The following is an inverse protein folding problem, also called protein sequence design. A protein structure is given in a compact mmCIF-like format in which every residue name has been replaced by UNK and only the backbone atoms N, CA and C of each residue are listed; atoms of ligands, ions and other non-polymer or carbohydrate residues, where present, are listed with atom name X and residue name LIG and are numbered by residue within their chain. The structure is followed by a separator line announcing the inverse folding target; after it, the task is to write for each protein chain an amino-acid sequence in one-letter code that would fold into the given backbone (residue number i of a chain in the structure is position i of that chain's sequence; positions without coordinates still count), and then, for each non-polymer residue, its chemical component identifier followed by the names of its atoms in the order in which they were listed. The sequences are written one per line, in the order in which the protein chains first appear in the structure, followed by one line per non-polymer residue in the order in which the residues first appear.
data_IF_234746539728
#
_entry.id   IF_234746539728
#
_cell.length_a   1.000
_cell.length_b   1.000
_cell.length_c   1.000
_cell.angle_alpha   90.00
_cell.angle_beta   90.00
_cell.angle_gamma   90.00
#
_symmetry.space_group_name_H-M   'P 1'
#
loop_
_entity.id
_entity.type
_entity.pdbx_description
1 polymer ?
#
# COMPACT_ATOMS: atom_id res chain seq x y z
N UNK A 1 29.26 5.73 26.14
CA UNK A 1 28.13 6.05 25.19
C UNK A 1 27.67 5.45 24.75
N UNK A 2 26.46 5.13 25.11
CA UNK A 2 25.42 4.06 25.14
C UNK A 2 25.05 3.73 23.54
N UNK A 3 24.18 2.50 23.72
CA UNK A 3 23.28 2.21 22.20
C UNK A 3 22.43 3.79 22.14
N UNK A 4 21.49 3.80 23.21
CA UNK A 4 20.70 4.90 22.84
C UNK A 4 21.43 6.32 22.76
N UNK A 5 22.62 6.75 23.34
CA UNK A 5 23.53 7.98 22.92
C UNK A 5 23.65 8.39 21.43
N UNK A 6 23.64 6.89 20.85
CA UNK A 6 23.69 6.93 19.11
C UNK A 6 22.49 7.09 18.22
N UNK A 7 21.45 6.50 19.11
CA UNK A 7 19.76 6.45 18.64
C UNK A 7 19.42 7.94 18.90
N UNK A 8 19.47 8.51 19.62
CA UNK A 8 19.20 9.98 20.25
C UNK A 8 20.13 10.81 18.76
N UNK A 9 21.10 10.90 18.54
CA UNK A 9 22.23 11.74 18.01
C UNK A 9 21.62 11.25 16.70
N UNK A 10 21.43 10.21 15.76
CA UNK A 10 20.68 9.80 14.50
C UNK A 10 19.19 10.56 14.56
N UNK A 11 18.45 10.49 15.24
CA UNK A 11 17.46 11.11 15.27
C UNK A 11 17.77 12.73 15.47
N UNK A 12 18.37 13.29 16.43
CA UNK A 12 18.61 14.58 16.86
C UNK A 12 19.13 15.40 15.63
N UNK A 13 20.23 14.70 15.09
CA UNK A 13 21.11 15.49 13.87
C UNK A 13 21.06 15.62 13.06
N UNK A 14 20.12 15.05 12.05
CA UNK A 14 19.75 14.67 10.85
C UNK A 14 18.70 15.48 10.63
N UNK A 15 17.68 16.26 11.26
CA UNK A 15 16.46 16.61 10.51
C UNK A 15 16.77 17.81 9.70
N UNK A 16 17.71 18.79 9.72
CA UNK A 16 18.02 19.68 8.20
C UNK A 16 18.85 19.07 7.19
N UNK A 17 19.95 18.57 7.43
CA UNK A 17 20.90 18.65 6.17
C UNK A 17 20.51 17.19 5.45
N UNK A 18 19.65 16.02 6.00
CA UNK A 18 19.36 14.81 5.67
C UNK A 18 18.52 14.59 4.42
N UNK A 19 17.44 16.05 4.74
CA UNK A 19 16.29 15.80 3.62
C UNK A 19 16.81 15.25 1.77
N UNK A 20 17.77 16.08 1.33
CA UNK A 20 18.40 16.31 0.30
C UNK A 20 19.42 15.09 -0.27
N UNK A 21 19.20 14.13 0.72
CA UNK A 21 20.45 13.31 0.78
C UNK A 21 20.21 11.71 0.71
N UNK A 22 18.91 11.36 1.11
CA UNK A 22 18.74 10.12 1.67
C UNK A 22 17.95 9.01 0.25
N UNK A 23 18.48 8.26 0.00
CA UNK A 23 18.56 7.85 -1.45
C UNK A 23 17.33 6.63 -1.21
N UNK A 24 16.75 6.52 0.16
CA UNK A 24 15.84 5.62 -0.08
C UNK A 24 15.38 5.72 1.48
N UNK A 25 14.33 6.44 2.32
CA UNK A 25 14.04 6.25 3.61
C UNK A 25 13.57 4.88 3.76
N UNK A 26 13.06 4.54 3.30
CA UNK A 26 12.33 2.71 3.60
C UNK A 26 13.53 1.68 3.67
N UNK A 27 14.36 1.78 3.22
CA UNK A 27 15.97 1.40 3.40
C UNK A 27 16.34 1.45 4.79
N UNK A 28 16.54 2.83 5.03
CA UNK A 28 17.09 3.39 6.16
C UNK A 28 16.25 2.44 7.69
N UNK A 29 15.01 2.55 7.68
CA UNK A 29 13.93 1.83 8.15
C UNK A 29 13.98 0.58 8.64
N UNK A 30 14.73 -0.46 7.23
CA UNK A 30 14.89 -1.74 7.46
C UNK A 30 15.65 -1.66 7.83
N UNK A 31 17.28 -0.89 7.30
CA UNK A 31 18.35 -1.40 8.14
C UNK A 31 18.60 -0.88 9.82
N UNK A 32 18.04 -0.04 10.05
CA UNK A 32 17.80 0.43 11.91
C UNK A 32 17.45 -0.89 12.26
N UNK A 33 16.15 -1.51 11.87
CA UNK A 33 14.91 -2.84 12.28
C UNK A 33 16.52 -3.89 12.32
N UNK A 34 17.04 -4.45 11.39
CA UNK A 34 18.07 -5.45 11.06
C UNK A 34 19.35 -5.05 12.05
N UNK A 35 19.64 -3.76 12.55
CA UNK A 35 20.76 -3.72 13.22
C UNK A 35 20.17 -3.85 14.97
N UNK A 36 19.34 -3.44 14.95
CA UNK A 36 18.40 -3.70 16.32
C UNK A 36 18.01 -5.26 16.66
N UNK A 37 17.66 -6.09 15.65
CA UNK A 37 17.61 -7.21 15.12
C UNK A 37 19.13 -7.74 15.95
N UNK A 38 20.11 -7.40 15.53
CA UNK A 38 21.60 -8.30 15.50
C UNK A 38 21.70 -8.18 17.36
N UNK A 39 21.85 -6.42 17.71
CA UNK A 39 21.51 -6.28 18.92
C UNK A 39 21.33 -7.50 19.66
N UNK A 40 19.87 -7.49 19.85
CA UNK A 40 18.87 -8.20 19.77
C UNK A 40 19.69 -10.00 20.43
N UNK A 41 20.10 -10.15 19.31
CA UNK A 41 20.69 -11.97 19.09
C UNK A 41 22.02 -11.66 19.91
N UNK A 42 22.95 -10.45 20.07
CA UNK A 42 24.13 -10.01 21.05
C UNK A 42 23.46 -10.24 22.03
N UNK A 43 22.83 -9.11 22.94
CA UNK A 43 22.35 -9.43 23.98
C UNK A 43 21.58 -10.52 24.29
N UNK A 44 20.96 -11.25 24.17
CA UNK A 44 20.32 -12.35 24.49
C UNK A 44 21.42 -13.41 24.88
N UNK A 45 22.98 -13.77 23.76
CA UNK A 45 23.68 -14.61 23.94
C UNK A 45 24.67 -14.14 25.41
N UNK A 46 24.30 -12.41 25.41
CA UNK A 46 25.33 -12.36 26.50
C UNK A 46 24.16 -11.97 28.09
N UNK A 47 22.98 -12.25 28.19
CA UNK A 47 22.41 -12.53 29.09
C UNK A 47 22.46 -14.11 29.40
N UNK A 48 22.45 -15.23 28.21
CA UNK A 48 22.34 -16.40 28.67
C UNK A 48 23.51 -16.81 29.15
N UNK A 49 24.54 -16.25 28.68
CA UNK A 49 26.19 -16.26 29.59
C UNK A 49 25.45 -16.21 31.16
N UNK A 50 25.55 -14.70 31.53
CA UNK A 50 25.04 -14.36 32.97
C UNK A 50 24.74 -15.49 33.80
N UNK A 51 23.24 -15.74 32.70
CA UNK A 51 22.63 -16.63 33.33
C UNK A 51 23.54 -17.99 33.62
N UNK A 52 24.24 -18.56 32.58
CA UNK A 52 24.83 -19.62 32.52
C UNK A 52 26.35 -19.37 33.90
N UNK A 53 26.47 -18.14 34.26
CA UNK A 53 27.50 -18.12 35.48
C UNK A 53 26.81 -17.88 36.78
N UNK A 54 25.65 -17.40 36.89
CA UNK A 54 24.70 -17.49 37.76
C UNK A 54 24.49 -19.22 38.64
N UNK A 55 24.02 -19.95 37.76
CA UNK A 55 24.16 -21.59 37.84
C UNK A 55 25.06 -21.93 38.14
N UNK A 56 26.30 -21.61 37.88
CA UNK A 56 27.70 -21.86 38.70
C UNK A 56 27.60 -21.37 39.78
N UNK A 57 27.87 -20.50 40.11
CA UNK A 57 27.97 -19.81 41.60
C UNK A 57 27.02 -20.48 42.42
N UNK A 58 25.70 -20.88 41.65
CA UNK A 58 24.82 -21.58 42.70
C UNK A 58 25.00 -22.93 42.99
N UNK A 59 25.75 -23.76 42.01
CA UNK A 59 25.75 -25.27 42.26
C UNK A 59 27.39 -24.98 43.00
N UNK A 60 27.84 -23.97 43.16
CA UNK A 60 29.43 -24.07 44.20
C UNK A 60 28.69 -23.85 45.73
N UNK A 61 27.74 -22.58 45.28
CA UNK A 61 27.07 -22.89 46.96
C UNK A 61 26.86 -23.95 47.28
N UNK A 62 25.58 -24.61 46.76
CA UNK A 62 24.56 -26.23 46.92
C UNK A 62 25.98 -27.40 47.31
N UNK A 63 26.88 -27.47 46.58
CA UNK A 63 28.43 -28.13 46.83
C UNK A 63 28.96 -27.85 48.09
N UNK A 64 29.17 -26.52 48.52
CA UNK A 64 29.60 -26.28 49.43
C UNK A 64 28.27 -26.54 51.08
N UNK A 65 27.75 -26.31 50.76
CA UNK A 65 26.33 -26.57 51.58
C UNK A 65 26.28 -27.98 51.96
N UNK A 66 26.40 -29.16 50.81
CA UNK A 66 26.77 -29.99 51.19
C UNK A 66 27.35 -30.46 52.16
N UNK A 67 28.97 -30.27 52.18
CA UNK A 67 30.21 -30.24 52.65
C UNK A 67 29.78 -30.08 53.77
N UNK A 68 29.14 -28.50 54.46
CA UNK A 68 28.98 -28.40 55.81
C UNK A 68 27.41 -29.64 56.25
N UNK A 69 26.85 -29.67 55.45
CA UNK A 69 25.94 -31.26 55.82
C UNK A 69 26.77 -32.32 56.52
N UNK A 70 27.95 -32.50 55.78
CA UNK A 70 28.51 -33.80 55.74
C UNK A 70 29.52 -33.92 56.93
N UNK A 71 29.87 -32.77 57.42
CA UNK A 71 30.87 -32.39 58.40
C UNK A 71 30.30 -32.07 59.96
N UNK A 72 28.87 -31.97 59.78
CA UNK A 72 27.91 -31.93 60.83
C UNK A 72 27.68 -33.54 61.38
N UNK A 73 27.56 -34.44 59.73
CA UNK A 73 27.05 -35.58 60.48
C UNK A 73 28.32 -36.02 61.05
N UNK A 74 29.80 -35.96 60.31
CA UNK A 74 31.25 -36.46 60.82
C UNK A 74 31.21 -36.05 62.23
N UNK A 75 30.80 -35.21 62.50
CA UNK A 75 31.36 -34.18 64.21
C UNK A 75 30.02 -34.72 64.86
N UNK A 76 29.18 -34.91 64.74
CA UNK A 76 27.56 -35.69 65.49
C UNK A 76 28.05 -37.40 65.37
N UNK A 77 29.02 -37.84 64.63
CA UNK A 77 29.32 -39.66 65.00
C UNK A 77 30.90 -39.49 65.64
N UNK A 78 31.18 -38.54 65.59
CA UNK A 78 32.45 -38.53 66.61
C UNK A 78 31.87 -38.66 67.65
N UNK A 79 31.13 -37.71 68.06
CA UNK A 79 30.60 -36.99 69.51
C UNK A 79 29.86 -39.18 70.08
N UNK A 80 29.13 -39.28 69.00
CA UNK A 80 28.57 -40.48 69.70
C UNK A 80 29.10 -41.36 70.14
N UNK A 81 30.76 -41.70 69.52
CA UNK A 81 32.06 -42.37 69.54
C UNK A 81 32.81 -41.76 70.19
N UNK A 82 32.39 -40.81 71.24
CA UNK A 82 33.23 -40.77 71.95
C UNK A 82 34.54 -39.59 72.01
N UNK A 83 34.70 -39.50 70.34
CA UNK A 83 36.46 -38.94 69.90
C UNK A 83 36.05 -37.66 69.57
N UNK A 84 36.18 -36.83 70.69
CA UNK A 84 36.19 -35.09 71.00
C UNK A 84 36.91 -34.65 69.75
N UNK A 85 38.01 -35.16 69.84
CA UNK A 85 39.01 -34.16 68.87
C UNK A 85 38.87 -34.87 67.66
N UNK A 86 38.61 -36.10 67.13
CA UNK A 86 37.65 -35.96 65.69
C UNK A 86 36.60 -34.81 65.48
N UNK A 87 35.73 -34.98 66.74
CA UNK A 87 34.81 -34.02 66.59
C UNK A 87 35.15 -32.35 66.42
N UNK A 88 36.30 -32.20 67.26
CA UNK A 88 36.73 -30.51 67.20
C UNK A 88 36.87 -30.26 65.85
N UNK A 89 38.12 -31.36 65.01
CA UNK A 89 38.57 -31.14 63.51
C UNK A 89 37.03 -30.97 63.05
N UNK A 90 36.30 -32.04 62.86
CA UNK A 90 34.93 -31.77 62.16
C UNK A 90 34.25 -30.75 62.11
N UNK A 91 34.25 -29.89 63.20
CA UNK A 91 33.56 -28.65 62.84
C UNK A 91 34.50 -27.65 62.58
N UNK A 92 35.46 -28.09 62.73
CA UNK A 92 36.82 -26.56 62.06
C UNK A 92 36.25 -26.59 60.32
N UNK A 93 36.42 -27.65 60.39
CA UNK A 93 36.08 -28.02 58.82
C UNK A 93 34.68 -27.91 58.17
N UNK A 94 33.98 -28.00 58.93
CA UNK A 94 32.50 -27.57 58.68
C UNK A 94 32.09 -26.21 58.85
N UNK A 95 32.98 -25.16 59.81
CA UNK A 95 33.18 -23.79 59.80
C UNK A 95 34.03 -23.17 58.52
N UNK A 96 34.37 -23.86 57.82
CA UNK A 96 35.57 -23.10 56.78
C UNK A 96 34.52 -22.99 55.25
N UNK A 97 33.61 -24.76 55.49
CA UNK A 97 32.82 -24.89 54.54
C UNK A 97 31.75 -23.69 54.22
N UNK A 98 31.14 -23.63 55.75
CA UNK A 98 30.19 -22.68 56.08
C UNK A 98 30.55 -20.93 55.68
N UNK A 99 31.73 -20.60 56.21
CA UNK A 99 31.86 -19.67 56.05
C UNK A 99 32.25 -18.69 54.57
N UNK A 100 32.35 -20.08 53.73
CA UNK A 100 32.49 -19.72 52.37
C UNK A 100 31.04 -19.82 51.84
N UNK A 101 29.94 -20.85 51.72
CA UNK A 101 28.93 -20.81 51.48
C UNK A 101 28.01 -19.50 51.68
N UNK A 102 28.64 -18.63 52.96
CA UNK A 102 27.71 -17.26 53.13
C UNK A 102 28.38 -16.64 52.57
N UNK A 103 29.92 -16.42 51.81
CA UNK A 103 30.13 -15.80 51.09
C UNK A 103 29.77 -15.75 49.78
N UNK A 104 29.69 -16.88 49.22
CA UNK A 104 28.61 -17.15 47.56
C UNK A 104 27.56 -17.50 47.75
N UNK A 105 26.75 -17.49 49.05
CA UNK A 105 25.58 -16.84 48.98
C UNK A 105 25.27 -14.93 49.20
N UNK A 106 26.07 -14.47 49.29
CA UNK A 106 25.91 -13.17 49.38
C UNK A 106 26.38 -12.55 47.57
N UNK A 107 26.69 -13.43 47.20
CA UNK A 107 27.88 -13.46 45.44
C UNK A 107 26.23 -13.64 44.65
N UNK A 108 25.63 -15.25 44.95
CA UNK A 108 24.63 -15.29 44.26
C UNK A 108 23.46 -14.26 44.14
N UNK A 109 23.26 -13.94 45.54
CA UNK A 109 21.92 -12.96 45.48
C UNK A 109 22.15 -11.92 44.75
N UNK A 110 23.12 -11.32 44.79
CA UNK A 110 23.49 -10.26 43.65
C UNK A 110 23.12 -10.36 42.74
N UNK A 111 24.14 -11.69 42.10
CA UNK A 111 23.97 -11.86 40.70
C UNK A 111 22.26 -12.43 40.42
N UNK A 112 21.60 -13.00 41.05
CA UNK A 112 20.25 -13.49 40.96
C UNK A 112 19.75 -11.90 40.49
N UNK A 113 19.60 -10.92 41.37
CA UNK A 113 19.04 -9.51 40.57
C UNK A 113 19.65 -8.88 39.78
N UNK A 114 20.63 -8.91 39.36
CA UNK A 114 20.99 -8.51 37.94
C UNK A 114 20.97 -9.29 36.95
N UNK A 115 20.23 -10.95 36.91
CA UNK A 115 19.93 -11.66 35.89
C UNK A 115 18.40 -11.35 35.53
N UNK A 116 17.79 -10.62 37.03
CA UNK A 116 16.40 -10.50 36.68
C UNK A 116 16.23 -8.78 35.89
N UNK A 117 17.36 -8.47 36.27
CA UNK A 117 17.33 -7.03 35.59
C UNK A 117 17.69 -6.95 34.06
N UNK A 118 18.65 -7.88 33.81
CA UNK A 118 18.87 -8.30 32.33
C UNK A 118 17.69 -8.78 31.74
N UNK A 119 17.06 -9.93 32.12
CA UNK A 119 15.77 -10.32 31.99
C UNK A 119 14.92 -9.74 31.41
N UNK A 120 14.19 -8.44 32.42
CA UNK A 120 13.44 -7.44 32.04
C UNK A 120 13.76 -6.32 31.04
N UNK A 121 15.04 -6.10 30.68
CA UNK A 121 15.57 -5.03 29.99
C UNK A 121 15.25 -5.83 28.70
N UNK A 122 15.90 -7.48 28.88
CA UNK A 122 15.76 -7.70 27.06
C UNK A 122 13.80 -7.38 26.74
N UNK A 123 13.21 -8.30 27.58
CA UNK A 123 11.60 -8.03 27.32
C UNK A 123 10.90 -6.57 26.87
N UNK A 124 11.67 -5.48 27.60
CA UNK A 124 11.20 -4.48 27.35
C UNK A 124 11.75 -4.02 25.64
N UNK A 125 13.16 -4.38 25.19
CA UNK A 125 13.56 -4.34 24.32
C UNK A 125 12.96 -4.99 23.12
N UNK A 126 12.24 -6.35 23.02
CA UNK A 126 11.97 -7.13 22.11
C UNK A 126 10.30 -6.40 21.86
N UNK A 127 9.90 -5.92 22.96
CA UNK A 127 8.49 -5.03 22.60
C UNK A 127 8.98 -3.56 22.07
N UNK A 128 9.87 -2.94 22.35
CA UNK A 128 10.53 -1.55 21.25
C UNK A 128 10.61 -2.45 19.94
N UNK A 129 11.27 -3.38 19.84
CA UNK A 129 11.52 -3.46 18.25
C UNK A 129 10.16 -3.97 17.89
N UNK A 130 9.19 -4.53 18.32
CA UNK A 130 7.34 -4.54 18.00
C UNK A 130 7.30 -3.38 17.51
N UNK A 131 7.18 -2.95 18.23
CA UNK A 131 6.71 -1.29 18.12
C UNK A 131 7.62 -0.83 16.73
N UNK A 132 8.97 -0.61 17.05
CA UNK A 132 9.45 -0.22 15.63
C UNK A 132 9.12 -0.92 14.17
N UNK A 133 9.11 -2.12 14.53
CA UNK A 133 8.41 -2.77 12.99
C UNK A 133 7.30 -2.00 13.03
N UNK A 134 6.12 -2.30 13.46
CA UNK A 134 5.13 -1.13 13.20
C UNK A 134 5.11 -0.36 12.95
N UNK A 135 5.73 1.02 13.56
CA UNK A 135 6.09 2.13 13.05
C UNK A 135 6.64 2.14 11.75
N UNK A 136 7.62 1.16 11.09
CA UNK A 136 8.30 1.08 9.92
C UNK A 136 6.95 0.94 8.64
N UNK A 137 6.17 -0.19 9.29
CA UNK A 137 5.19 -0.22 8.16
C UNK A 137 3.80 0.75 7.80
N UNK A 138 3.47 1.57 9.09
CA UNK A 138 2.85 2.59 9.05
C UNK A 138 3.83 3.67 8.34
N UNK A 139 5.30 4.05 8.43
CA UNK A 139 5.78 5.33 7.59
C UNK A 139 6.02 5.05 6.32
N UNK A 140 6.56 3.55 5.33
CA UNK A 140 6.44 2.82 4.46
C UNK A 140 4.96 3.27 3.53
N UNK A 141 3.83 3.28 4.56
CA UNK A 141 2.66 3.32 3.60
C UNK A 141 2.47 4.55 3.73
N UNK A 142 2.68 5.41 4.17
CA UNK A 142 2.70 6.78 4.11
C UNK A 142 3.65 7.38 3.63
N UNK A 143 5.03 6.74 3.18
CA UNK A 143 6.06 7.01 1.61
C UNK A 143 5.16 6.54 0.59
N UNK A 144 5.07 5.32 0.56
CA UNK A 144 4.04 5.20 -0.66
C UNK A 144 3.04 5.86 -1.44
N UNK A 145 1.95 6.39 -0.38
CA UNK A 145 0.58 7.51 -0.38
C UNK A 145 1.15 8.66 -0.67
N UNK A 146 2.63 9.43 -0.03
CA UNK A 146 3.41 10.24 -0.43
C UNK A 146 3.92 10.31 -1.83
N UNK A 147 4.37 9.50 -2.46
CA UNK A 147 5.20 8.69 -3.31
C UNK A 147 3.62 8.69 -4.87
N UNK A 148 2.68 8.67 -4.42
CA UNK A 148 1.25 8.75 -4.88
C UNK A 148 1.05 9.67 -5.39
N UNK A 149 0.64 10.31 -4.33
CA UNK A 149 0.66 11.79 -4.45
C UNK A 149 1.14 12.45 -5.33
N UNK A 150 2.35 12.96 -5.19
CA UNK A 150 3.52 13.54 -6.00
C UNK A 150 3.49 12.91 -7.54
N UNK A 151 3.64 11.76 -7.68
CA UNK A 151 3.10 11.20 -9.33
C UNK A 151 1.80 11.77 -9.52
N UNK A 152 0.90 11.45 -8.92
CA UNK A 152 -0.39 11.92 -9.09
C UNK A 152 -0.93 13.76 -9.51
N UNK A 153 0.05 14.38 -8.56
CA UNK A 153 0.65 16.04 -9.33
C UNK A 153 1.39 16.44 -10.37
N UNK A 154 2.62 15.54 -10.36
CA UNK A 154 3.29 15.57 -11.87
C UNK A 154 2.49 14.43 -13.02
N UNK A 155 1.76 14.04 -12.72
CA UNK A 155 0.67 13.15 -14.08
C UNK A 155 0.02 14.99 -14.47
N UNK A 156 -0.72 15.50 -13.46
CA UNK A 156 -1.75 17.05 -13.40
C UNK A 156 -0.66 17.60 -14.28
N UNK A 157 0.53 18.07 -13.76
CA UNK A 157 0.83 19.15 -13.88
C UNK A 157 1.53 18.68 -15.72
N UNK A 158 1.82 17.69 -15.96
CA UNK A 158 2.62 17.03 -16.80
C UNK A 158 1.05 17.16 -18.21
N UNK A 159 -0.19 16.33 -17.45
CA UNK A 159 -1.74 16.97 -18.67
C UNK A 159 -1.88 17.91 -18.95
N UNK A 160 -1.23 18.95 -19.64
CA UNK A 160 -1.27 20.35 -19.88
C UNK A 160 -2.52 20.60 -20.19
N UNK A 161 -3.37 21.42 -19.58
CA UNK A 161 -4.84 21.82 -19.86
C UNK A 161 -4.92 22.61 -21.13
N UNK A 162 -4.34 23.46 -21.63
CA UNK A 162 -3.97 23.87 -22.77
C UNK A 162 -4.20 22.65 -24.14
N UNK A 163 -3.94 21.13 -23.85
CA UNK A 163 -3.62 20.40 -24.83
C UNK A 163 -4.82 19.61 -25.26
N UNK A 164 -5.92 19.66 -24.42
CA UNK A 164 -7.04 19.05 -24.09
C UNK A 164 -8.00 20.77 -24.93
N UNK A 165 -8.05 21.18 -24.31
CA UNK A 165 -8.94 22.16 -24.67
C UNK A 165 -8.68 22.81 -26.14
N UNK A 166 -6.95 22.75 -26.27
CA UNK A 166 -6.30 23.45 -28.27
C UNK A 166 -6.94 22.28 -28.52
N UNK A 167 -7.43 21.11 -28.48
CA UNK A 167 -7.85 20.09 -29.24
C UNK A 167 -9.21 20.17 -29.80
N UNK A 168 -10.09 20.64 -28.68
CA UNK A 168 -11.55 20.85 -29.15
C UNK A 168 -11.76 21.74 -30.04
N UNK A 169 -10.65 23.48 -29.78
CA UNK A 169 -10.83 24.78 -30.44
C UNK A 169 -10.46 24.55 -32.06
N UNK A 170 -9.61 23.30 -32.27
CA UNK A 170 -9.08 23.10 -33.57
C UNK A 170 -10.03 21.76 -34.15
N UNK A 171 -11.22 21.25 -33.47
CA UNK A 171 -12.03 20.81 -33.55
C UNK A 171 -13.33 21.82 -34.56
N UNK A 172 -13.62 22.98 -33.45
CA UNK A 172 -14.82 23.55 -33.91
C UNK A 172 -14.24 24.67 -35.05
N UNK A 173 -13.02 25.04 -35.04
CA UNK A 173 -12.41 25.14 -36.55
C UNK A 173 -12.88 24.68 -37.75
N UNK A 174 -12.42 23.17 -37.31
CA UNK A 174 -12.27 22.82 -38.54
C UNK A 174 -13.87 22.27 -39.02
N UNK A 175 -15.20 22.47 -38.06
CA UNK A 175 -16.18 22.11 -38.42
C UNK A 175 -17.41 23.59 -39.28
N UNK A 176 -16.47 24.37 -38.29
CA UNK A 176 -17.02 25.78 -39.13
C UNK A 176 -16.02 25.84 -40.44
N UNK A 177 -15.01 25.65 -40.68
CA UNK A 177 -14.37 25.30 -41.94
C UNK A 177 -15.21 23.91 -43.03
N UNK A 178 -15.97 23.23 -42.55
CA UNK A 178 -16.61 22.41 -43.40
C UNK A 178 -18.03 23.02 -43.55
N UNK A 179 -18.38 23.76 -42.35
CA UNK A 179 -19.86 24.25 -42.50
C UNK A 179 -19.89 25.62 -43.70
N UNK A 180 -18.96 26.69 -43.85
CA UNK A 180 -18.64 27.50 -44.36
C UNK A 180 -18.45 26.96 -46.53
N UNK A 181 -17.95 25.80 -46.27
CA UNK A 181 -17.54 24.59 -47.24
C UNK A 181 -18.75 24.21 -47.90
N UNK A 182 -19.61 23.97 -47.07
CA UNK A 182 -21.19 22.54 -47.74
C UNK A 182 -21.84 24.47 -48.12
N UNK A 183 -21.97 25.67 -47.27
CA UNK A 183 -22.68 26.93 -47.63
C UNK A 183 -22.02 27.06 -48.63
N UNK A 184 -20.77 27.13 -49.39
CA UNK A 184 -20.54 27.93 -50.50
C UNK A 184 -21.04 27.25 -51.66
N UNK A 185 -20.46 25.28 -51.34
CA UNK A 185 -20.78 24.46 -52.36
C UNK A 185 -22.29 24.97 -52.60
N UNK A 186 -23.36 24.72 -51.85
CA UNK A 186 -24.72 25.19 -51.84
C UNK A 186 -24.52 26.32 -52.68
N UNK A 187 -24.23 27.68 -52.15
CA UNK A 187 -24.19 28.44 -53.37
C UNK A 187 -23.66 28.61 -54.69
N UNK A 188 -22.63 27.86 -54.67
CA UNK A 188 -22.71 27.80 -56.03
C UNK A 188 -23.44 26.54 -56.72
N UNK A 189 -23.69 25.75 -56.13
CA UNK A 189 -24.96 25.49 -56.82
C UNK A 189 -26.06 26.05 -57.05
N UNK A 190 -26.35 27.04 -55.99
CA UNK A 190 -27.14 27.87 -56.71
C UNK A 190 -27.31 28.48 -57.82
N UNK A 191 -25.81 29.49 -58.21
CA UNK A 191 -25.46 29.74 -59.19
C UNK A 191 -25.38 29.17 -60.20
N UNK A 192 -25.14 27.77 -60.01
CA UNK A 192 -24.65 27.29 -61.47
C UNK A 192 -26.66 26.94 -61.85
N UNK A 193 -27.20 26.66 -61.28
CA UNK A 193 -28.94 26.07 -61.40
C UNK A 193 -29.65 28.25 -62.10
N UNK A 194 -29.15 28.66 -61.43
CA UNK A 194 -29.27 29.78 -61.57
C UNK A 194 -29.01 30.70 -63.43
N UNK A 195 -27.77 30.13 -63.14
CA UNK A 195 -26.75 30.65 -64.94
C UNK A 195 -27.27 29.02 -66.11
N UNK A 196 -28.01 28.49 -65.78
CA UNK A 196 -28.41 27.48 -66.49
C UNK A 196 -30.11 27.73 -67.07
N UNK A 197 -30.56 28.28 -65.87
CA UNK A 197 -32.57 28.94 -65.91
C UNK A 197 -32.03 30.58 -67.08
N UNK A 198 -31.29 31.32 -66.84
CA UNK A 198 -30.90 32.06 -67.65
C UNK A 198 -30.58 31.91 -68.63
N UNK A 199 -29.64 30.52 -69.38
CA UNK A 199 -29.30 30.30 -70.40
C UNK A 199 -30.49 29.93 -71.30
N UNK A 200 -31.40 28.74 -70.49
CA UNK A 200 -32.65 28.35 -70.82
C UNK A 200 -33.49 29.56 -71.24
N UNK A 201 -33.48 30.44 -70.10
CA UNK A 201 -34.24 32.53 -70.57
C UNK A 201 -33.74 33.07 -71.97
N UNK A 202 -32.29 32.75 -71.89
CA UNK A 202 -32.11 33.29 -73.28
C UNK A 202 -31.69 32.77 -74.52
N UNK A 203 -32.56 31.00 -74.46
CA UNK A 203 -32.83 30.67 -75.40
C UNK A 203 -34.35 30.38 -76.32
N UNK A 204 -35.17 31.27 -75.67
CA UNK A 204 -35.99 31.14 -75.96
C UNK A 204 -37.23 32.37 -76.73
N UNK A 205 -36.07 33.63 -76.51
CA UNK A 205 -36.74 34.92 -76.92
C UNK A 205 -37.40 34.61 -79.37
N UNK A 206 -36.79 33.76 -79.69
CA UNK A 206 -37.14 33.26 -81.19
C UNK A 206 -38.60 32.88 -81.32
N UNK A 207 -38.76 32.58 -80.50
CA UNK A 207 -40.34 32.42 -80.74
C UNK A 207 -41.58 32.96 -80.17
N UNK A 208 -40.90 33.83 -79.65
CA UNK A 208 -41.76 35.44 -78.99
C UNK A 208 -41.73 36.09 -80.16
N UNK A 209 -40.39 36.08 -80.94
CA UNK A 209 -40.62 37.12 -82.28
C UNK A 209 -41.55 36.46 -82.93
N UNK A 210 -41.38 35.28 -83.21
CA UNK A 210 -42.39 34.32 -83.90
C UNK A 210 -43.98 33.84 -83.44
N UNK A 211 -44.19 34.29 -82.31
CA UNK A 211 -45.15 34.43 -82.03
C UNK A 211 -46.39 35.67 -81.87
N UNK A 212 -44.95 36.85 -81.76
CA UNK A 212 -45.72 38.38 -82.27
C UNK A 212 -46.22 38.54 -83.50
N UNK A 213 -45.65 37.52 -84.57
CA UNK A 213 -45.79 37.61 -85.77
C UNK A 213 -47.34 36.87 -86.23
N UNK A 214 -47.14 35.52 -85.37
CA UNK A 214 -48.17 34.91 -85.70
C UNK A 214 -49.96 35.47 -85.23
N UNK A 215 -49.39 35.88 -83.44
CA UNK A 215 -50.97 36.66 -83.44
C UNK A 215 -51.39 37.90 -84.01
N UNK A 216 -51.08 37.66 -85.19
CA UNK A 216 -51.87 38.50 -86.52
C UNK A 216 -52.70 37.72 -87.26
N UNK A 217 -52.66 36.71 -86.57
CA UNK A 217 -54.00 35.22 -87.27
C UNK A 217 -54.60 34.60 -86.09
N UNK A 218 -55.70 35.17 -85.11
CA UNK A 218 -55.87 34.66 -83.78
C UNK A 218 -56.85 33.24 -84.33
N UNK A 219 -57.74 32.37 -83.67
CA UNK A 219 -57.88 32.54 -82.15
C UNK A 219 -57.89 31.06 -81.55
N UNK A 220 -57.93 31.55 -80.04
CA UNK A 220 -58.94 30.58 -78.74
C UNK A 220 -58.17 29.48 -77.61
N UNK A 221 -58.97 29.48 -77.02
CA UNK A 221 -58.57 29.13 -75.49
C UNK A 221 -59.19 27.59 -75.40
N UNK A 222 -58.97 27.17 -74.27
CA UNK A 222 -58.79 26.94 -73.01
C UNK A 222 -57.82 25.33 -72.62
N UNK A 223 -57.74 25.40 -71.05
CA UNK A 223 -57.92 24.14 -69.98
C UNK A 223 -57.10 23.18 -69.89
N UNK A 224 -56.53 22.77 -68.65
CA UNK A 224 -56.82 21.78 -67.79
C UNK A 224 -55.87 20.97 -66.94
N UNK A 225 -56.06 21.03 -65.78
CA UNK A 225 -55.10 19.85 -64.79
C UNK A 225 -55.76 18.57 -65.38
N UNK A 226 -55.55 17.09 -64.54
CA UNK A 226 -54.78 16.70 -63.24
C UNK A 226 -53.21 15.72 -63.73
N UNK A 227 -52.60 15.43 -62.51
CA UNK A 227 -52.66 15.13 -60.97
C UNK A 227 -53.48 14.26 -60.38
N UNK A 228 -52.63 12.42 -60.60
CA UNK A 228 -52.60 11.88 -59.47
C UNK A 228 -50.99 10.88 -59.30
N UNK A 229 -50.80 10.80 -57.80
CA UNK A 229 -50.82 10.08 -56.90
C UNK A 229 -51.29 8.66 -56.91
N UNK A 230 -51.00 7.93 -56.20
CA UNK A 230 -51.02 6.19 -56.05
C UNK A 230 -49.90 6.33 -54.59
N UNK A 231 -50.91 5.28 -53.83
CA UNK A 231 -50.18 4.82 -52.37
C UNK A 231 -50.15 3.40 -52.72
N UNK A 232 -49.71 2.77 -51.45
CA UNK A 232 -49.36 1.35 -50.89
C UNK A 232 -48.27 0.86 -49.67
N UNK A 233 -48.40 1.13 -48.80
CA UNK A 233 -48.72 0.36 -47.59
C UNK A 233 -47.96 -0.52 -47.26
N UNK A 234 -47.38 -0.60 -46.14
CA UNK A 234 -47.27 -1.05 -44.67
C UNK A 234 -47.64 -3.00 -44.73
N UNK A 235 -46.89 -3.79 -43.68
CA UNK A 235 -46.64 -3.26 -42.77
C UNK A 235 -45.79 -4.26 -42.03
N UNK A 236 -44.91 -4.26 -40.78
CA UNK A 236 -44.38 -5.65 -40.06
C UNK A 236 -43.30 -5.64 -39.64
N UNK A 237 -42.24 -5.45 -38.78
CA UNK A 237 -42.30 -5.24 -37.46
C UNK A 237 -42.32 -6.06 -36.27
N UNK A 238 -41.62 -6.13 -35.26
CA UNK A 238 -40.12 -5.78 -34.70
C UNK A 238 -38.76 -6.86 -34.60
N UNK A 239 -38.37 -7.10 -33.72
CA UNK A 239 -37.95 -6.86 -32.04
C UNK A 239 -36.85 -6.39 -32.07
N UNK A 240 -36.46 -6.09 -30.45
CA UNK A 240 -35.15 -5.88 -30.62
C UNK A 240 -34.40 -6.25 -29.33
N UNK A 241 -33.33 -5.82 -28.88
CA UNK A 241 -32.51 -5.61 -27.73
C UNK A 241 -32.56 -6.73 -26.07
N UNK A 242 -31.15 -6.38 -25.52
CA UNK A 242 -31.06 -6.60 -24.73
C UNK A 242 -30.28 -8.42 -23.44
N UNK A 243 -29.20 -7.82 -23.20
CA UNK A 243 -28.51 -9.12 -22.38
C UNK A 243 -28.94 -7.84 -21.00
N UNK A 244 -28.52 -8.27 -20.23
CA UNK A 244 -27.35 -9.52 -19.34
C UNK A 244 -28.48 -9.93 -17.54
N UNK A 245 -27.74 -11.51 -17.31
CA UNK A 245 -27.37 -11.49 -15.79
C UNK A 245 -26.49 -12.60 -15.67
N UNK A 246 -25.76 -11.92 -14.40
CA UNK A 246 -24.80 -12.92 -14.00
C UNK A 246 -24.28 -12.76 -12.74
N UNK A 247 -25.39 -12.83 -11.70
CA UNK A 247 -25.38 -12.88 -9.95
C UNK A 247 -25.91 -14.10 -9.45
N UNK A 248 -26.00 -15.06 -9.63
CA UNK A 248 -26.34 -16.22 -8.96
C UNK A 248 -25.22 -17.14 -8.71
N UNK A 249 -23.69 -17.16 -8.79
CA UNK A 249 -22.79 -17.71 -8.46
C UNK A 249 -22.34 -17.72 -6.58
N UNK A 250 -22.29 -16.21 -6.47
CA UNK A 250 -21.81 -16.14 -5.05
C UNK A 250 -22.55 -16.47 -4.11
N UNK A 251 -23.60 -16.43 -3.82
CA UNK A 251 -24.54 -16.92 -2.62
C UNK A 251 -24.05 -18.61 -2.25
N UNK A 252 -23.99 -19.42 -3.10
CA UNK A 252 -24.40 -20.49 -2.78
C UNK A 252 -22.35 -21.16 -1.94
N UNK A 253 -21.40 -20.24 -2.07
CA UNK A 253 -20.43 -20.47 -1.46
C UNK A 253 -20.65 -20.68 0.24
N UNK A 254 -21.20 -19.34 0.30
CA UNK A 254 -21.52 -18.47 1.86
C UNK A 254 -22.55 -19.65 2.79
N UNK A 255 -23.08 -20.58 2.10
CA UNK A 255 -23.99 -21.25 3.27
C UNK A 255 -23.29 -22.72 3.07
N UNK A 256 -22.38 -22.89 1.84
CA UNK A 256 -21.68 -24.27 2.39
C UNK A 256 -20.61 -24.22 3.17
N UNK A 257 -20.05 -22.89 3.67
CA UNK A 257 -18.87 -22.74 5.01
C UNK A 257 -19.78 -23.13 5.85
N UNK A 258 -20.69 -22.21 6.21
CA UNK A 258 -21.92 -22.09 7.43
C UNK A 258 -21.78 -23.50 7.84
N UNK A 259 -22.35 -24.67 7.28
CA UNK A 259 -22.76 -26.48 7.72
C UNK A 259 -21.47 -26.76 7.77
N UNK A 260 -20.30 -26.46 7.87
CA UNK A 260 -18.80 -26.83 8.00
C UNK A 260 -18.48 -26.14 9.59
N UNK A 261 -18.93 -25.65 10.14
CA UNK A 261 -18.81 -25.06 11.88
C UNK A 261 -19.61 -25.46 12.39
N UNK A 262 -20.94 -25.57 12.05
CA UNK A 262 -21.35 -26.66 13.06
C UNK A 262 -21.37 -27.72 13.50
N UNK A 263 -20.08 -28.39 12.86
CA UNK A 263 -19.73 -29.68 12.98
C UNK A 263 -18.27 -29.84 13.24
N UNK A 264 -18.20 -28.80 14.68
CA UNK A 264 -16.72 -28.96 15.13
C UNK A 264 -17.51 -28.77 16.57
#
# INVERSE_FOLDING_TARGET
MGLFDRIKRVVGANLNDMVSKAEDPEKMLEQAILEMQEDLVQLRQGVAQTIAAQKRSEKQYSDAQNEVNKWQRNAQLAIQKGDENLARQALERKKTFNDSSVALKASLDQQVVQVEGLKRNLIQLESKISEAKTKKEMLKARITAAKAQEQLQGMVRGMNTNSAMSAFERMEEKVLMQEARAQSVAELASNDLDSQFAQLESGSDVDDELAALKASLAPATPVNQPLLTEQATTPQNPPAASAPKSEQVVDSELDALRKQLDQM
#
